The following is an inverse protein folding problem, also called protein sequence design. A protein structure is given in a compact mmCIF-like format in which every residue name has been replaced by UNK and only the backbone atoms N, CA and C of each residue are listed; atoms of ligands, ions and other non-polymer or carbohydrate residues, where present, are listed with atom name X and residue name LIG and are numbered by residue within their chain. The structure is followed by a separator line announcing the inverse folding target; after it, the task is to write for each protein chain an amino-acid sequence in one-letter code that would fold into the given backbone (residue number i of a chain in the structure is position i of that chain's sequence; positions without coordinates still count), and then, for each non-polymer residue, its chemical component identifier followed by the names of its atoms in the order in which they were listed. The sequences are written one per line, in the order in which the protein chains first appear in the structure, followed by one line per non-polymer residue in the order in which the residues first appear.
data_IF_331407184860
#
_entry.id   IF_331407184860
#
_cell.length_a   1.000
_cell.length_b   1.000
_cell.length_c   1.000
_cell.angle_alpha   90.00
_cell.angle_beta   90.00
_cell.angle_gamma   90.00
#
_symmetry.space_group_name_H-M   'P 1'
#
loop_
_entity.id
_entity.type
_entity.pdbx_description
1 polymer ?
#
# COMPACT_ATOMS: atom_id res chain seq x y z
N UNK A 1 -5.75 -69.20 5.64
CA UNK A 1 -4.09 -70.38 5.58
C UNK A 1 -3.13 -69.47 4.32
N UNK A 2 -1.91 -69.40 5.02
CA UNK A 2 -1.43 -69.36 6.32
C UNK A 2 -0.14 -68.35 6.37
N UNK A 3 -0.43 -68.04 8.07
CA UNK A 3 1.32 -67.37 8.47
C UNK A 3 2.22 -66.08 8.18
N UNK A 4 2.85 -65.33 9.01
CA UNK A 4 3.25 -65.62 10.24
C UNK A 4 4.42 -64.85 10.41
N UNK A 5 5.03 -63.69 10.76
CA UNK A 5 6.46 -63.59 11.72
C UNK A 5 6.50 -62.92 12.44
N UNK A 6 6.22 -62.71 13.83
CA UNK A 6 7.12 -62.03 14.60
C UNK A 6 8.36 -62.21 14.67
N UNK A 7 9.21 -61.11 15.03
CA UNK A 7 10.44 -61.17 15.48
C UNK A 7 10.77 -59.55 17.27
N UNK A 8 10.87 -60.35 17.45
CA UNK A 8 11.15 -59.95 19.49
C UNK A 8 12.94 -60.29 18.78
N UNK A 9 13.63 -59.03 19.63
CA UNK A 9 15.03 -59.11 20.02
C UNK A 9 15.36 -57.90 20.68
N UNK A 10 15.54 -58.34 22.15
CA UNK A 10 16.12 -58.32 23.32
C UNK A 10 17.45 -57.99 23.28
N UNK A 11 18.46 -57.23 23.64
CA UNK A 11 19.46 -56.89 24.39
C UNK A 11 20.01 -55.73 25.22
N UNK A 12 20.23 -56.14 26.92
CA UNK A 12 20.62 -55.58 27.80
C UNK A 12 22.13 -55.60 27.31
N UNK A 13 22.97 -54.46 27.93
CA UNK A 13 24.11 -54.42 29.02
C UNK A 13 24.44 -53.86 29.75
N UNK A 14 24.64 -54.08 30.82
CA UNK A 14 24.97 -53.05 31.91
C UNK A 14 26.31 -53.11 32.16
N UNK A 15 26.90 -52.43 32.86
CA UNK A 15 28.33 -51.65 32.82
C UNK A 15 28.52 -50.50 34.25
N UNK A 16 28.19 -50.88 35.53
CA UNK A 16 29.23 -49.78 36.26
C UNK A 16 30.28 -50.30 36.69
N UNK A 17 31.17 -49.16 36.58
CA UNK A 17 32.61 -49.46 37.57
C UNK A 17 32.79 -47.90 38.03
N UNK A 18 32.88 -47.87 39.22
CA UNK A 18 33.73 -46.69 40.70
C UNK A 18 35.09 -46.82 40.17
N UNK A 19 35.67 -45.26 40.23
CA UNK A 19 36.62 -45.13 40.89
C UNK A 19 36.67 -43.84 41.23
N UNK A 20 37.16 -43.69 42.83
CA UNK A 20 37.53 -43.01 43.68
C UNK A 20 38.94 -42.41 43.25
N UNK A 21 39.40 -40.77 43.61
CA UNK A 21 41.10 -40.63 43.41
C UNK A 21 41.03 -39.01 44.52
N UNK A 22 41.47 -39.46 45.72
CA UNK A 22 41.50 -38.38 46.63
C UNK A 22 42.92 -37.80 46.65
N UNK A 23 42.67 -36.67 47.21
CA UNK A 23 44.31 -35.86 47.89
C UNK A 23 44.72 -34.59 47.77
N UNK A 24 44.91 -33.63 48.50
CA UNK A 24 45.46 -32.08 48.07
C UNK A 24 44.92 -31.10 49.10
N UNK A 25 44.74 -31.08 50.52
CA UNK A 25 44.97 -30.12 51.59
C UNK A 25 45.88 -29.04 51.18
N UNK A 26 45.25 -27.76 50.71
CA UNK A 26 45.82 -26.59 51.47
C UNK A 26 45.43 -25.27 52.27
N UNK A 27 44.97 -25.28 53.25
CA UNK A 27 44.11 -24.42 53.97
C UNK A 27 45.03 -22.82 53.83
N UNK A 28 44.51 -21.67 53.87
CA UNK A 28 44.57 -20.70 53.72
C UNK A 28 43.77 -19.63 54.31
N UNK A 29 43.55 -19.59 55.14
CA UNK A 29 42.46 -18.51 56.32
C UNK A 29 42.03 -17.58 55.62
N UNK A 30 40.88 -17.08 55.71
CA UNK A 30 39.48 -16.55 54.92
C UNK A 30 39.72 -15.00 55.40
N UNK A 31 40.71 -14.45 54.24
CA UNK A 31 40.17 -12.83 54.20
C UNK A 31 38.86 -12.19 53.92
N UNK A 32 37.80 -11.97 54.75
CA UNK A 32 36.67 -10.96 54.40
C UNK A 32 37.17 -10.34 53.21
N UNK A 33 36.33 -10.81 52.09
CA UNK A 33 36.15 -10.31 51.02
C UNK A 33 34.94 -9.68 51.31
N UNK A 34 35.19 -8.12 51.24
CA UNK A 34 33.90 -7.32 51.19
C UNK A 34 32.87 -7.00 49.49
N UNK A 35 32.46 -7.94 49.98
CA UNK A 35 31.60 -7.89 48.69
C UNK A 35 30.96 -6.31 48.36
N UNK A 36 31.73 -5.30 47.65
CA UNK A 36 30.82 -4.58 46.72
C UNK A 36 29.83 -4.52 46.09
N UNK A 37 28.89 -4.33 47.04
CA UNK A 37 27.35 -4.24 46.27
C UNK A 37 27.64 -2.99 45.39
N UNK A 38 27.58 -3.39 44.43
CA UNK A 38 27.81 -2.72 43.43
C UNK A 38 26.22 -2.98 43.39
N UNK A 39 25.32 -1.15 43.16
CA UNK A 39 24.27 -0.95 42.83
C UNK A 39 23.66 -1.12 41.99
N UNK A 40 24.07 -2.39 40.75
CA UNK A 40 23.99 -2.38 39.55
C UNK A 40 22.91 -2.14 39.20
N UNK A 41 22.51 -0.95 39.45
CA UNK A 41 21.06 -0.42 38.26
C UNK A 41 21.25 -0.51 36.76
N UNK A 42 21.81 -1.77 36.64
CA UNK A 42 22.39 -1.49 35.14
C UNK A 42 21.43 -1.48 34.47
N UNK A 43 21.15 -0.81 33.29
CA UNK A 43 20.16 -1.11 31.90
C UNK A 43 20.80 -2.26 31.16
N UNK A 44 19.91 -3.12 31.51
CA UNK A 44 19.96 -4.45 30.75
C UNK A 44 20.31 -4.33 29.39
N UNK A 45 21.20 -3.63 28.06
CA UNK A 45 20.85 -3.40 27.01
C UNK A 45 19.84 -4.28 26.27
N UNK A 46 20.28 -6.35 26.82
CA UNK A 46 20.09 -7.34 26.24
C UNK A 46 18.55 -7.05 26.21
N UNK A 47 18.00 -7.09 27.28
CA UNK A 47 16.48 -6.68 27.78
C UNK A 47 15.51 -5.88 27.25
N UNK A 48 16.70 -5.13 26.55
CA UNK A 48 15.92 -3.73 25.89
C UNK A 48 15.85 -4.22 24.86
N UNK A 49 16.77 -4.57 24.03
CA UNK A 49 16.98 -4.73 22.29
C UNK A 49 15.70 -6.26 22.10
N UNK A 50 15.18 -6.86 23.13
CA UNK A 50 14.43 -8.09 23.21
C UNK A 50 12.73 -7.76 23.13
N UNK A 51 13.10 -6.29 24.07
CA UNK A 51 11.90 -5.90 24.09
C UNK A 51 11.00 -4.91 22.87
N UNK A 52 12.20 -4.14 22.45
CA UNK A 52 12.42 -3.74 20.88
C UNK A 52 11.78 -4.59 19.82
N UNK A 53 12.52 -5.56 19.84
CA UNK A 53 12.44 -6.44 18.69
C UNK A 53 10.75 -7.21 18.84
N UNK A 54 10.15 -7.44 19.91
CA UNK A 54 9.13 -7.89 20.30
C UNK A 54 8.11 -7.09 19.83
N UNK A 55 8.30 -5.39 19.88
CA UNK A 55 7.14 -4.55 19.37
C UNK A 55 7.53 -4.28 17.97
N UNK A 56 8.53 -4.37 17.18
CA UNK A 56 8.38 -4.42 16.26
C UNK A 56 7.91 -5.97 15.17
N UNK A 57 8.52 -6.65 15.75
CA UNK A 57 7.80 -8.19 15.18
C UNK A 57 5.89 -7.64 15.48
N UNK A 58 5.15 -7.23 16.40
CA UNK A 58 4.16 -6.63 16.49
C UNK A 58 3.06 -6.04 15.17
N UNK A 59 4.17 -4.87 15.33
CA UNK A 59 3.64 -3.54 14.26
C UNK A 59 4.05 -4.36 12.70
N UNK A 60 4.82 -5.34 12.76
CA UNK A 60 4.97 -5.75 11.60
C UNK A 60 4.04 -6.77 10.67
N UNK A 61 3.71 -7.80 12.14
CA UNK A 61 1.97 -8.81 11.76
C UNK A 61 0.73 -7.70 11.38
N UNK A 62 0.88 -6.90 12.08
CA UNK A 62 -0.70 -5.73 12.05
C UNK A 62 -0.38 -4.92 10.14
N UNK A 63 0.65 -4.60 10.15
CA UNK A 63 0.95 -4.12 9.03
C UNK A 63 0.97 -4.82 7.74
N UNK A 64 1.23 -6.24 8.22
CA UNK A 64 1.33 -7.15 7.32
C UNK A 64 -0.63 -7.76 6.81
N UNK A 65 -1.35 -7.67 7.99
CA UNK A 65 -2.74 -7.86 7.83
C UNK A 65 -3.20 -6.58 6.99
N UNK A 66 -2.86 -5.59 7.48
CA UNK A 66 -3.37 -4.04 6.88
C UNK A 66 -2.84 -4.29 5.34
N UNK A 67 -1.75 -4.46 4.86
CA UNK A 67 -1.38 -4.60 3.36
C UNK A 67 -1.96 -6.11 3.12
N UNK A 68 -2.62 -7.37 3.86
CA UNK A 68 -3.18 -8.39 2.79
C UNK A 68 -4.70 -7.59 2.37
N UNK A 69 -5.09 -6.65 3.07
CA UNK A 69 -6.61 -6.28 2.55
C UNK A 69 -6.49 -5.12 1.50
N UNK A 70 -5.49 -4.65 1.57
CA UNK A 70 -5.04 -3.71 0.43
C UNK A 70 -4.37 -4.21 -1.00
N UNK A 71 -3.94 -5.52 -0.53
CA UNK A 71 -3.44 -6.07 -1.80
C UNK A 71 -4.44 -7.51 -2.31
N UNK A 72 -5.56 -7.40 -1.73
CA UNK A 72 -6.95 -8.36 -2.06
C UNK A 72 -7.49 -7.09 -3.03
N UNK A 73 -7.76 -6.02 -2.92
CA UNK A 73 -8.35 -5.47 -3.78
C UNK A 73 -7.14 -4.89 -4.89
N UNK A 74 -6.22 -4.29 -4.64
CA UNK A 74 -5.43 -3.90 -5.57
C UNK A 74 -4.78 -5.33 -6.65
N UNK A 75 -4.28 -5.91 -6.30
CA UNK A 75 -3.64 -7.35 -6.88
C UNK A 75 -4.57 -7.48 -7.81
N UNK A 76 -6.26 -7.94 -7.37
CA UNK A 76 -7.07 -8.26 -8.58
C UNK A 76 -7.17 -7.52 -9.13
N UNK A 77 -7.24 -6.38 -8.94
CA UNK A 77 -7.39 -5.04 -9.78
C UNK A 77 -6.22 -4.76 -10.69
N UNK A 78 -5.09 -4.97 -10.99
CA UNK A 78 -3.79 -4.66 -10.99
C UNK A 78 -3.39 -6.21 -12.04
N UNK A 79 -4.19 -7.44 -12.12
CA UNK A 79 -4.00 -8.53 -12.53
C UNK A 79 -4.98 -8.38 -13.57
N UNK A 80 -6.15 -7.75 -13.35
CA UNK A 80 -7.22 -7.54 -14.08
C UNK A 80 -6.65 -6.89 -15.06
N UNK A 81 -5.94 -5.54 -14.96
CA UNK A 81 -5.59 -4.54 -15.97
C UNK A 81 -4.44 -4.92 -16.78
N UNK A 82 -3.92 -6.29 -16.18
CA UNK A 82 -2.88 -6.72 -16.77
C UNK A 82 -3.13 -7.59 -18.02
N UNK A 83 -4.46 -7.84 -18.20
CA UNK A 83 -4.89 -8.77 -19.13
C UNK A 83 -6.30 -8.13 -19.57
N UNK A 84 -6.12 -7.01 -19.62
CA UNK A 84 -7.10 -6.25 -20.58
C UNK A 84 -6.21 -5.93 -21.90
N UNK A 85 -6.87 -5.84 -23.09
CA UNK A 85 -6.34 -5.22 -24.66
C UNK A 85 -5.90 -3.59 -24.29
N UNK A 86 -5.06 -3.70 -25.88
CA UNK A 86 -4.54 -2.24 -25.33
C UNK A 86 -5.46 -0.79 -25.00
N UNK A 87 -5.15 0.15 -24.29
CA UNK A 87 -6.15 0.78 -24.33
C UNK A 87 -6.96 1.59 -25.72
N UNK A 88 -6.47 1.36 -26.87
CA UNK A 88 -7.31 1.50 -28.32
C UNK A 88 -7.97 0.46 -28.47
N UNK A 89 -7.76 -0.74 -28.03
CA UNK A 89 -8.52 -2.14 -28.32
C UNK A 89 -10.03 -2.09 -27.29
N UNK A 90 -9.64 -1.40 -26.18
CA UNK A 90 -10.99 -1.96 -25.15
C UNK A 90 -12.24 -1.07 -26.24
N UNK A 91 -13.37 -1.73 -26.13
CA UNK A 91 -14.60 -1.69 -26.26
C UNK A 91 -14.98 -0.25 -25.28
N UNK A 92 -15.19 1.03 -25.61
CA UNK A 92 -15.89 2.02 -25.01
C UNK A 92 -17.10 2.16 -24.60
N UNK A 93 -17.95 1.79 -23.64
CA UNK A 93 -19.25 1.97 -23.42
C UNK A 93 -19.74 3.17 -24.49
N UNK A 94 -20.61 3.04 -24.81
CA UNK A 94 -21.50 3.96 -25.91
C UNK A 94 -21.62 5.71 -25.09
N UNK A 95 -21.35 6.25 -25.93
CA UNK A 95 -21.25 8.35 -25.11
C UNK A 95 -23.02 8.15 -25.20
N UNK A 96 -23.24 8.33 -23.95
CA UNK A 96 -24.99 8.82 -24.13
C UNK A 96 -25.10 10.28 -24.11
N UNK A 97 -25.74 10.90 -24.63
CA UNK A 97 -25.93 12.18 -25.22
C UNK A 97 -27.47 12.79 -24.63
N UNK A 98 -27.42 13.63 -23.43
CA UNK A 98 -28.41 14.16 -23.15
C UNK A 98 -28.37 16.15 -23.29
N UNK A 99 -29.44 16.30 -23.85
CA UNK A 99 -30.05 17.70 -24.40
C UNK A 99 -30.31 18.60 -22.96
N UNK A 100 -30.39 19.25 -22.00
CA UNK A 100 -30.90 19.26 -20.63
C UNK A 100 -31.20 21.30 -21.07
N UNK A 101 -32.55 21.68 -20.64
CA UNK A 101 -32.68 22.88 -20.64
C UNK A 101 -31.92 23.39 -19.45
N UNK A 102 -31.26 24.94 -20.15
CA UNK A 102 -29.87 25.67 -19.47
C UNK A 102 -29.98 26.94 -19.59
N UNK A 103 -30.25 27.79 -18.99
CA UNK A 103 -30.06 29.17 -19.56
C UNK A 103 -29.09 29.81 -18.59
N UNK A 104 -27.86 30.06 -19.27
CA UNK A 104 -26.49 30.81 -18.54
C UNK A 104 -27.22 32.08 -18.36
N UNK A 105 -27.13 32.72 -16.89
CA UNK A 105 -27.28 34.57 -16.88
C UNK A 105 -26.26 35.42 -17.12
N UNK A 106 -27.05 36.30 -17.60
CA UNK A 106 -26.14 37.48 -18.19
C UNK A 106 -24.97 37.50 -17.30
N UNK A 107 -23.83 38.27 -17.81
CA UNK A 107 -22.73 39.27 -17.28
C UNK A 107 -21.48 37.86 -16.22
N UNK A 108 -21.99 36.67 -16.15
CA UNK A 108 -21.24 35.39 -15.93
C UNK A 108 -19.64 35.26 -16.32
N UNK A 109 -19.03 35.24 -15.78
CA UNK A 109 -17.50 34.51 -16.50
C UNK A 109 -17.97 32.83 -16.70
N UNK A 110 -17.08 32.36 -17.69
CA UNK A 110 -17.03 31.07 -18.34
C UNK A 110 -17.18 30.09 -16.66
N UNK A 111 -16.30 30.53 -15.72
CA UNK A 111 -15.97 29.94 -14.54
C UNK A 111 -17.23 29.75 -13.84
N UNK A 112 -17.74 30.59 -13.18
CA UNK A 112 -18.86 30.77 -12.85
C UNK A 112 -20.21 29.91 -13.53
N UNK A 113 -20.22 29.90 -14.68
CA UNK A 113 -21.18 29.40 -15.28
C UNK A 113 -20.98 27.43 -15.07
N UNK A 114 -19.74 27.64 -15.70
CA UNK A 114 -19.12 25.88 -14.97
C UNK A 114 -19.50 25.99 -13.89
N UNK A 115 -19.25 26.94 -12.65
CA UNK A 115 -19.98 26.31 -11.24
C UNK A 115 -21.23 26.44 -11.04
N UNK A 116 -22.26 26.83 -12.03
CA UNK A 116 -23.50 26.72 -11.83
C UNK A 116 -23.92 25.25 -12.02
N UNK A 117 -23.63 24.87 -13.65
CA UNK A 117 -23.54 23.50 -14.16
C UNK A 117 -22.94 22.34 -13.03
N UNK A 118 -21.96 22.45 -12.60
CA UNK A 118 -21.41 21.35 -11.33
C UNK A 118 -22.69 21.41 -10.70
N UNK A 119 -23.00 22.61 -10.08
CA UNK A 119 -24.34 22.55 -8.94
C UNK A 119 -25.83 21.59 -9.73
N UNK A 120 -25.68 21.79 -10.00
CA UNK A 120 -26.78 21.80 -11.19
C UNK A 120 -26.91 20.06 -11.84
N UNK A 121 -25.83 19.96 -12.49
CA UNK A 121 -26.12 18.81 -12.84
C UNK A 121 -25.49 17.61 -11.77
N UNK A 122 -24.79 17.64 -10.91
CA UNK A 122 -24.83 17.18 -9.13
C UNK A 122 -23.62 15.50 -10.12
N UNK A 123 -22.66 15.55 -10.61
CA UNK A 123 -22.13 14.71 -11.51
C UNK A 123 -21.37 13.87 -9.84
N UNK A 124 -21.97 12.84 -9.89
CA UNK A 124 -21.03 12.15 -8.46
C UNK A 124 -19.62 12.37 -8.55
N UNK A 125 -19.37 11.96 -7.47
CA UNK A 125 -17.04 12.45 -7.57
C UNK A 125 -16.83 12.86 -8.27
N UNK A 126 -17.59 14.05 -8.90
CA UNK A 126 -16.92 15.16 -9.55
C UNK A 126 -16.17 16.53 -9.02
N UNK A 127 -15.09 16.76 -9.11
CA UNK A 127 -14.80 18.40 -8.19
C UNK A 127 -15.05 19.53 -9.36
N UNK A 128 -15.21 21.13 -8.49
CA UNK A 128 -15.28 22.09 -9.70
C UNK A 128 -14.50 21.84 -10.57
N UNK A 129 -14.63 22.47 -11.95
CA UNK A 129 -13.32 22.24 -12.84
C UNK A 129 -13.05 23.12 -13.01
N UNK A 130 -11.31 23.66 -13.20
CA UNK A 130 -10.89 24.64 -12.66
C UNK A 130 -10.28 25.28 -14.06
N UNK A 131 -10.60 26.74 -13.82
CA UNK A 131 -10.19 27.76 -14.71
C UNK A 131 -9.47 27.20 -16.21
N UNK A 132 -9.01 27.15 -15.86
CA UNK A 132 -7.67 26.72 -16.85
C UNK A 132 -7.87 25.67 -17.96
N UNK A 133 -8.87 24.85 -17.09
CA UNK A 133 -9.55 23.45 -18.40
C UNK A 133 -10.67 24.21 -18.96
N UNK A 134 -11.26 25.19 -18.68
CA UNK A 134 -12.09 25.93 -19.39
C UNK A 134 -11.73 25.72 -21.03
N UNK A 135 -13.09 25.89 -22.43
CA UNK A 135 -12.57 25.89 -23.17
C UNK A 135 -14.08 26.77 -24.30
N UNK A 136 -13.82 27.66 -25.37
CA UNK A 136 -14.97 27.90 -25.66
C UNK A 136 -14.42 26.97 -27.44
N UNK A 137 -15.55 26.88 -27.98
CA UNK A 137 -15.63 25.99 -29.06
C UNK A 137 -15.44 27.51 -30.23
N UNK A 138 -15.41 26.60 -31.64
CA UNK A 138 -15.32 27.27 -32.96
C UNK A 138 -16.70 28.11 -33.02
N UNK A 139 -18.12 27.67 -32.13
CA UNK A 139 -18.99 28.28 -32.48
C UNK A 139 -18.94 29.33 -31.24
N UNK A 140 -18.14 29.75 -30.50
CA UNK A 140 -18.23 30.12 -28.95
C UNK A 140 -18.65 29.73 -27.77
N UNK A 141 -19.64 28.24 -27.95
CA UNK A 141 -19.78 27.45 -26.63
C UNK A 141 -19.10 27.13 -26.04
N UNK A 142 -19.37 27.78 -24.56
CA UNK A 142 -17.98 27.05 -23.40
C UNK A 142 -18.27 25.81 -23.04
N UNK A 143 -17.39 25.00 -23.26
CA UNK A 143 -16.73 23.37 -23.56
C UNK A 143 -16.02 22.91 -22.36
N UNK A 144 -16.43 21.92 -21.36
CA UNK A 144 -15.12 21.34 -20.49
C UNK A 144 -15.75 19.88 -20.19
N UNK A 145 -15.23 19.70 -18.75
CA UNK A 145 -15.49 17.85 -18.89
C UNK A 145 -15.56 18.12 -17.54
N UNK A 146 -16.36 16.64 -16.73
CA UNK A 146 -16.30 16.39 -15.55
C UNK A 146 -14.97 15.49 -15.41
N UNK A 147 -13.75 14.96 -14.83
CA UNK A 147 -12.92 14.25 -14.85
C UNK A 147 -13.64 13.30 -13.41
N UNK A 148 -14.01 12.03 -13.50
CA UNK A 148 -13.87 11.36 -12.25
C UNK A 148 -13.42 10.04 -12.26
N UNK A 149 -13.04 8.99 -11.74
CA UNK A 149 -12.78 7.80 -11.56
C UNK A 149 -13.65 6.70 -12.74
N UNK A 150 -15.00 7.07 -12.54
CA UNK A 150 -15.78 6.98 -13.44
C UNK A 150 -16.06 7.25 -14.88
N UNK A 151 -15.25 7.71 -15.40
CA UNK A 151 -15.13 8.26 -16.50
C UNK A 151 -15.32 9.76 -16.66
N UNK A 152 -15.36 10.23 -17.28
CA UNK A 152 -15.83 11.71 -18.17
C UNK A 152 -17.09 12.21 -18.34
N UNK A 153 -17.23 13.35 -17.70
CA UNK A 153 -18.89 13.70 -18.09
C UNK A 153 -18.28 15.44 -18.91
N UNK A 154 -18.74 15.31 -20.51
CA UNK A 154 -18.16 16.20 -21.23
C UNK A 154 -19.44 17.47 -21.51
N UNK A 155 -19.18 18.52 -21.07
CA UNK A 155 -20.23 19.65 -21.32
C UNK A 155 -19.93 20.44 -22.05
N UNK A 156 -21.28 20.72 -23.34
CA UNK A 156 -21.02 22.02 -23.87
C UNK A 156 -22.38 23.08 -23.87
N UNK A 157 -21.86 24.25 -23.66
CA UNK A 157 -23.36 25.36 -22.78
C UNK A 157 -23.35 25.87 -24.30
N UNK A 158 -24.60 25.30 -25.23
CA UNK A 158 -24.99 26.23 -26.17
C UNK A 158 -26.05 27.58 -25.86
N UNK A 159 -25.13 28.07 -25.37
CA UNK A 159 -25.72 29.72 -25.07
C UNK A 159 -26.80 30.08 -26.49
N UNK A 160 -26.95 29.88 -26.90
CA UNK A 160 -27.34 30.47 -28.42
C UNK A 160 -28.69 29.47 -28.17
N UNK A 161 -28.83 28.48 -28.07
CA UNK A 161 -30.13 27.48 -27.85
C UNK A 161 -30.90 27.08 -26.69
N UNK A 162 -30.18 27.70 -25.49
CA UNK A 162 -30.43 27.78 -24.00
C UNK A 162 -30.60 26.54 -23.37
N UNK A 163 -29.63 25.68 -24.01
CA UNK A 163 -29.15 24.09 -23.57
C UNK A 163 -28.42 24.11 -23.03
N UNK A 164 -27.84 22.52 -22.41
CA UNK A 164 -26.55 22.02 -22.08
C UNK A 164 -26.28 20.77 -22.92
N UNK A 165 -25.68 20.13 -23.48
CA UNK A 165 -25.58 19.28 -24.12
C UNK A 165 -24.58 18.34 -22.94
N UNK A 166 -24.82 17.22 -22.69
CA UNK A 166 -24.08 16.53 -21.94
C UNK A 166 -23.82 14.83 -22.32
N UNK A 167 -22.63 14.94 -22.23
CA UNK A 167 -21.91 13.64 -23.40
C UNK A 167 -21.40 12.98 -22.22
N UNK A 168 -21.89 11.59 -21.58
CA UNK A 168 -21.77 10.71 -20.60
C UNK A 168 -20.72 10.05 -21.24
N UNK A 169 -19.20 9.68 -20.89
CA UNK A 169 -18.85 8.97 -21.35
C UNK A 169 -18.11 7.66 -19.69
N UNK A 170 -18.67 6.64 -19.44
CA UNK A 170 -18.32 6.06 -18.66
C UNK A 170 -17.18 5.04 -18.23
N UNK A 171 -16.18 5.08 -17.37
CA UNK A 171 -15.27 3.53 -17.41
C UNK A 171 -16.00 2.59 -17.41
N UNK A 172 -15.27 1.57 -17.78
CA UNK A 172 -15.79 0.51 -17.92
C UNK A 172 -15.81 -0.06 -15.94
N UNK A 173 -15.68 -0.91 -15.78
CA UNK A 173 -15.35 -2.00 -14.50
C UNK A 173 -14.28 -1.62 -13.90
N UNK A 174 -13.39 -2.37 -14.87
CA UNK A 174 -11.64 -2.37 -14.43
C UNK A 174 -11.09 -1.23 -14.90
N UNK A 175 -11.73 -0.32 -15.91
CA UNK A 175 -11.20 1.60 -15.95
C UNK A 175 -11.26 2.16 -14.62
N UNK A 176 -12.62 1.76 -14.13
CA UNK A 176 -13.09 2.14 -12.76
C UNK A 176 -12.38 2.05 -11.54
N UNK A 177 -11.97 0.84 -11.26
CA UNK A 177 -11.34 0.24 -10.26
C UNK A 177 -9.67 1.01 -10.60
N UNK A 178 -9.14 0.70 -11.82
CA UNK A 178 -7.83 1.31 -11.97
C UNK A 178 -7.30 2.96 -11.57
N UNK A 179 -8.71 3.66 -12.27
CA UNK A 179 -8.93 5.28 -11.95
C UNK A 179 -8.54 5.29 -10.47
N UNK A 180 -9.62 4.49 -9.57
CA UNK A 180 -10.10 4.45 -8.17
C UNK A 180 -8.10 4.24 -7.62
N UNK A 181 -7.62 3.24 -7.82
CA UNK A 181 -6.44 3.08 -7.62
C UNK A 181 -5.71 4.05 -7.96
N UNK A 182 -5.59 4.65 -8.93
CA UNK A 182 -4.76 5.74 -8.97
C UNK A 182 -5.21 7.09 -8.42
N UNK A 183 -5.83 7.12 -8.06
CA UNK A 183 -6.15 8.98 -7.48
C UNK A 183 -5.67 8.64 -5.88
N UNK A 184 -4.94 9.84 -5.68
CA UNK A 184 -4.16 10.09 -5.06
C UNK A 184 -4.38 11.54 -4.32
N UNK A 185 -3.58 12.20 -2.91
CA UNK A 185 -3.80 13.32 -2.46
C UNK A 185 -3.32 14.66 -3.25
N UNK A 186 -2.72 14.11 -4.28
CA UNK A 186 -2.39 15.25 -5.20
C UNK A 186 -3.50 16.11 -6.09
N UNK A 187 -4.05 14.83 -6.13
CA UNK A 187 -5.44 15.20 -7.21
C UNK A 187 -6.74 16.48 -6.28
N UNK A 188 -5.86 16.20 -5.01
CA UNK A 188 -7.18 17.18 -4.14
C UNK A 188 -8.74 16.73 -4.47
N UNK A 189 -9.17 16.60 -4.63
CA UNK A 189 -10.73 15.81 -4.24
C UNK A 189 -11.95 16.47 -3.49
N UNK A 190 -12.62 16.69 -3.89
CA UNK A 190 -13.77 17.89 -2.86
C UNK A 190 -15.01 16.88 -2.51
N UNK A 191 -15.16 15.47 -3.10
CA UNK A 191 -16.06 14.66 -2.80
C UNK A 191 -15.87 13.77 -1.83
N UNK A 192 -16.32 14.08 -0.43
CA UNK A 192 -15.60 13.24 0.81
C UNK A 192 -15.51 11.65 0.64
N UNK A 193 -16.12 11.20 -0.20
CA UNK A 193 -16.47 9.77 -0.68
C UNK A 193 -14.64 9.24 -1.24
N UNK A 194 -14.59 10.16 -2.21
CA UNK A 194 -12.94 10.13 -2.99
C UNK A 194 -12.30 10.29 -1.97
N UNK A 195 -12.57 11.68 -0.73
CA UNK A 195 -11.17 11.48 0.14
C UNK A 195 -10.76 10.52 1.12
N UNK A 196 -12.02 9.78 1.64
CA UNK A 196 -11.70 8.76 2.69
C UNK A 196 -11.29 7.72 1.82
N UNK A 197 -11.38 7.27 0.28
CA UNK A 197 -11.00 6.50 -0.48
C UNK A 197 -9.34 6.77 -0.24
N UNK A 198 -8.79 8.07 -1.18
CA UNK A 198 -7.28 8.96 -1.35
C UNK A 198 -6.99 8.52 0.23
N UNK A 199 -7.22 8.63 1.11
CA UNK A 199 -6.79 8.46 2.79
C UNK A 199 -6.46 6.43 2.57
N UNK A 200 -7.36 6.18 2.56
CA UNK A 200 -7.44 4.62 2.40
C UNK A 200 -6.15 4.51 1.87
N UNK A 201 -5.87 4.94 0.49
CA UNK A 201 -4.72 4.09 -0.66
C UNK A 201 -3.43 4.90 -0.16
N UNK A 202 -3.63 5.98 0.83
CA UNK A 202 -2.35 6.64 1.35
C UNK A 202 -1.47 6.01 2.38
N UNK A 203 -2.60 5.51 3.28
CA UNK A 203 -2.57 4.36 4.59
C UNK A 203 -1.72 2.87 4.17
N UNK A 204 -2.31 2.95 3.21
CA UNK A 204 -1.86 1.19 2.33
C UNK A 204 -0.57 1.65 2.14
N UNK A 205 0.08 2.71 1.12
CA UNK A 205 1.13 3.18 0.65
C UNK A 205 2.10 2.81 2.13
N UNK A 206 2.12 3.76 2.91
CA UNK A 206 2.73 4.10 4.36
C UNK A 206 2.75 2.68 5.55
N UNK A 207 1.84 1.88 5.14
CA UNK A 207 1.52 0.81 5.39
C UNK A 207 2.58 -0.46 5.16
N UNK A 208 2.59 -0.32 3.99
CA UNK A 208 3.66 -1.13 3.30
C UNK A 208 5.22 -1.14 3.73
N UNK A 209 5.28 0.61 3.59
CA UNK A 209 6.62 1.26 3.57
C UNK A 209 7.19 0.45 4.79
N UNK A 210 6.11 0.33 6.43
CA UNK A 210 6.61 0.52 7.39
C UNK A 210 6.50 -1.03 7.80
N UNK A 211 6.19 -2.07 6.75
CA UNK A 211 5.97 -3.57 6.97
C UNK A 211 7.60 -4.03 6.03
N UNK A 212 7.89 -3.06 5.05
CA UNK A 212 9.05 -3.36 4.04
C UNK A 212 10.32 -3.07 5.48
N UNK A 213 10.26 -1.64 5.94
CA UNK A 213 11.10 -1.42 6.83
C UNK A 213 11.46 -1.97 8.46
N UNK A 214 10.04 -2.39 8.69
CA UNK A 214 10.08 -3.50 10.13
C UNK A 214 10.59 -5.03 9.83
N UNK A 215 10.47 -5.28 8.60
CA UNK A 215 10.74 -6.48 7.61
C UNK A 215 12.37 -6.78 7.65
N UNK A 216 13.08 -5.01 6.81
CA UNK A 216 14.34 -5.60 7.00
C UNK A 216 15.08 -5.08 8.42
N UNK A 217 14.87 -4.54 9.19
CA UNK A 217 14.96 -4.83 10.57
C UNK A 217 14.97 -6.00 11.58
N UNK A 218 14.19 -6.71 11.29
CA UNK A 218 13.36 -7.97 11.98
C UNK A 218 15.01 -8.91 11.63
N UNK A 219 15.02 -8.88 9.94
CA UNK A 219 16.21 -9.57 9.59
C UNK A 219 17.30 -8.99 9.90
N UNK A 220 17.78 -7.99 9.97
CA UNK A 220 19.44 -7.44 10.51
C UNK A 220 19.37 -8.11 11.51
N UNK A 221 18.25 -7.98 13.02
CA UNK A 221 18.59 -7.99 14.10
C UNK A 221 18.47 -9.61 14.75
N UNK A 222 18.01 -10.25 13.77
CA UNK A 222 17.79 -11.99 13.32
C UNK A 222 19.09 -12.68 12.81
N UNK A 223 19.35 -12.23 11.94
CA UNK A 223 20.61 -13.07 10.88
C UNK A 223 21.67 -11.95 10.41
N UNK A 224 22.42 -11.10 11.07
CA UNK A 224 23.40 -10.19 10.71
C UNK A 224 24.81 -10.77 9.50
N UNK A 225 24.48 -12.15 9.39
CA UNK A 225 25.66 -12.46 8.78
C UNK A 225 25.65 -13.16 7.92
N UNK A 226 23.77 -12.70 7.19
CA UNK A 226 23.03 -14.15 6.34
C UNK A 226 23.43 -13.85 4.70
N UNK A 227 24.79 -13.61 4.18
CA UNK A 227 24.87 -13.39 2.78
C UNK A 227 24.14 -12.98 1.82
N UNK A 228 23.25 -14.06 1.38
CA UNK A 228 22.14 -14.04 0.51
C UNK A 228 21.18 -13.15 0.70
N UNK A 229 20.66 -12.48 1.30
CA UNK A 229 19.72 -11.64 1.58
C UNK A 229 20.61 -10.51 1.95
N UNK A 230 22.05 -9.93 2.12
CA UNK A 230 22.62 -8.70 1.82
C UNK A 230 22.96 -8.69 0.37
N UNK A 231 23.19 -9.48 -0.51
CA UNK A 231 23.30 -9.65 -1.80
C UNK A 231 21.72 -9.38 -2.64
N UNK A 232 20.80 -9.71 -2.33
CA UNK A 232 19.58 -9.35 -2.78
C UNK A 232 19.11 -7.35 -2.64
N UNK A 233 19.43 -7.41 -1.36
CA UNK A 233 19.31 -5.93 -0.93
C UNK A 233 20.02 -5.12 -1.87
N UNK A 234 21.60 -5.21 -2.00
CA UNK A 234 22.71 -4.55 -2.92
C UNK A 234 21.78 -4.67 -4.32
N UNK A 235 21.40 -5.81 -4.85
CA UNK A 235 20.98 -6.24 -6.03
C UNK A 235 19.66 -5.56 -6.22
N UNK A 236 19.21 -5.56 -5.35
CA UNK A 236 17.11 -4.10 -6.14
C UNK A 236 18.15 -2.81 -6.00
N UNK A 237 18.43 -2.51 -4.88
CA UNK A 237 18.69 -1.50 -4.77
C UNK A 237 19.73 -0.88 -6.22
N UNK A 238 20.88 -1.70 -6.57
CA UNK A 238 21.62 -1.40 -7.46
C UNK A 238 20.76 -1.22 -8.96
N UNK A 239 20.01 -2.40 -8.75
CA UNK A 239 19.08 -2.18 -10.10
C UNK A 239 17.86 -0.97 -10.05
N UNK A 240 17.55 -0.39 -8.92
CA UNK A 240 16.78 0.58 -9.06
C UNK A 240 17.72 2.00 -9.49
N UNK A 241 18.86 2.19 -8.94
CA UNK A 241 20.04 2.83 -9.19
C UNK A 241 20.14 3.26 -10.58
N UNK A 242 20.34 1.61 -11.55
CA UNK A 242 20.50 1.57 -13.14
C UNK A 242 19.64 2.40 -13.49
N UNK A 243 18.14 1.79 -13.27
CA UNK A 243 17.06 2.18 -14.50
C UNK A 243 17.25 3.28 -13.87
N UNK A 244 16.97 4.29 -12.79
CA UNK A 244 16.81 5.67 -12.75
C UNK A 244 17.98 6.37 -13.30
N UNK A 245 18.96 6.17 -13.51
CA UNK A 245 19.99 6.59 -14.55
C UNK A 245 20.04 6.34 -15.68
N UNK A 246 19.40 5.16 -16.55
CA UNK A 246 19.01 5.01 -17.83
C UNK A 246 17.79 5.95 -18.65
N UNK A 247 16.48 6.21 -17.23
CA UNK A 247 14.81 6.98 -17.64
C UNK A 247 15.95 8.44 -17.69
N UNK A 248 16.73 8.64 -16.73
CA UNK A 248 17.08 10.33 -16.57
C UNK A 248 18.01 10.97 -17.73
#
# INVERSE_FOLDING_TARGET
MPRGGRHAGRRRTTGAQQRAGRGGRASSAPFPVFSVEQPGGGYDGRKALASVTRLIKRIHIWLGLANLTVFLIYGVTGLAVTLLPAPEERLRPQARLELVDFTAPANLTDKQVADLVWARLGVPLASPVPEWALRRDGAHNLTFAFYTPNGATHVTVLEAQRKLQVAYEPAGTAAFLNNLHATTLRDRPTDWRLRAWVLYNELGIVALLLMSASGLYLWLASRPGHWPARACFVAGTGALLILYWLVR
#
